data_IF_547499595735
#
_entry.id   IF_547499595735
#
_cell.length_a   1.000
_cell.length_b   1.000
_cell.length_c   1.000
_cell.angle_alpha   90.00
_cell.angle_beta   90.00
_cell.angle_gamma   90.00
#
_symmetry.space_group_name_H-M   'P 1'
#
loop_
_entity.id
_entity.type
_entity.pdbx_description
1 polymer ?
#
# COMPACT_ATOMS: atom_id res chain seq x y z
N UNK A 1 8.16 3.23 -16.47
CA UNK A 1 8.97 2.06 -15.65
C UNK A 1 8.38 0.99 -14.96
N UNK A 2 8.78 -0.50 -14.90
CA UNK A 2 7.68 -1.43 -14.13
C UNK A 2 7.70 -1.36 -12.81
N UNK A 3 6.68 -1.38 -12.01
CA UNK A 3 7.45 -1.65 -10.54
C UNK A 3 8.02 -2.77 -9.97
N UNK A 4 8.77 -2.58 -9.30
CA UNK A 4 10.18 -3.81 -8.61
C UNK A 4 9.89 -3.99 -7.18
N UNK A 5 9.98 -2.63 -6.49
CA UNK A 5 9.82 -2.49 -5.36
C UNK A 5 8.72 -1.80 -4.97
N UNK A 6 8.12 -2.93 -3.69
CA UNK A 6 6.85 -2.69 -2.77
C UNK A 6 6.90 -3.25 -1.60
N UNK A 7 6.45 -1.71 -0.93
CA UNK A 7 6.35 -1.44 0.71
C UNK A 7 5.10 -2.41 0.65
N UNK A 8 4.86 -3.26 1.57
CA UNK A 8 3.54 -3.63 2.57
C UNK A 8 3.29 -3.10 3.74
N UNK A 9 2.36 -2.30 4.04
CA UNK A 9 1.71 -1.75 5.27
C UNK A 9 0.97 -2.49 6.06
N UNK A 10 0.97 -2.97 6.97
CA UNK A 10 -0.07 -3.60 7.65
C UNK A 10 0.56 -4.13 8.98
N UNK A 11 -0.46 -3.95 10.43
CA UNK A 11 -0.18 -4.71 11.20
C UNK A 11 -0.62 -6.27 11.47
N UNK A 12 -0.92 -6.67 10.67
CA UNK A 12 -1.93 -8.37 10.65
C UNK A 12 0.03 -8.93 10.05
N UNK A 13 0.34 -9.65 10.95
CA UNK A 13 1.48 -11.01 9.90
C UNK A 13 1.20 -11.91 9.09
N UNK A 14 -0.20 -12.18 9.22
CA UNK A 14 -0.99 -13.08 8.33
C UNK A 14 -1.59 -12.32 7.02
N UNK A 15 -1.70 -10.93 7.13
CA UNK A 15 -1.40 -10.61 5.75
C UNK A 15 -0.62 -10.07 5.40
N UNK A 16 0.77 -9.36 6.17
CA UNK A 16 1.91 -9.32 5.76
C UNK A 16 2.25 -10.22 4.68
N UNK A 17 2.22 -12.03 4.91
CA UNK A 17 2.63 -12.64 4.79
C UNK A 17 1.85 -13.40 3.10
N UNK A 18 0.84 -13.11 3.09
CA UNK A 18 -0.26 -13.15 2.23
C UNK A 18 0.04 -12.43 0.96
N UNK A 19 0.34 -11.42 1.09
CA UNK A 19 0.63 -10.27 0.50
C UNK A 19 2.13 -10.29 -0.40
N UNK A 20 2.70 -10.40 0.42
CA UNK A 20 4.22 -10.66 0.28
C UNK A 20 4.56 -11.89 -0.26
N UNK A 21 3.70 -13.24 -0.21
CA UNK A 21 4.24 -14.91 -0.70
C UNK A 21 3.70 -14.48 -2.70
N UNK A 22 2.43 -13.58 -2.59
CA UNK A 22 1.78 -13.23 -3.81
C UNK A 22 3.11 -12.37 -4.52
N UNK A 23 3.56 -11.21 -4.07
CA UNK A 23 4.07 -10.74 -4.82
C UNK A 23 5.78 -11.32 -4.87
N UNK A 24 6.50 -11.89 -4.00
CA UNK A 24 7.57 -12.35 -4.10
C UNK A 24 7.67 -13.58 -5.31
N UNK A 25 7.05 -13.87 -5.41
CA UNK A 25 6.49 -15.52 -6.24
C UNK A 25 6.07 -14.86 -7.62
N UNK A 26 6.14 -13.87 -7.65
CA UNK A 26 5.72 -12.65 -8.87
C UNK A 26 6.65 -11.98 -9.55
N UNK A 27 7.79 -11.85 -8.85
CA UNK A 27 9.31 -11.46 -8.92
C UNK A 27 9.44 -9.92 -8.31
N UNK A 28 8.70 -9.56 -7.40
CA UNK A 28 8.93 -8.35 -6.59
C UNK A 28 10.03 -8.45 -5.83
N UNK A 29 10.45 -7.10 -5.36
CA UNK A 29 11.61 -7.27 -4.40
C UNK A 29 10.49 -6.58 -3.17
N UNK A 30 9.92 -6.96 -1.65
CA UNK A 30 9.11 -6.33 -1.08
C UNK A 30 9.93 -6.00 0.23
N UNK A 31 9.60 -5.05 1.04
CA UNK A 31 9.76 -4.56 2.55
C UNK A 31 7.98 -4.79 2.94
N UNK A 32 8.60 -4.77 3.95
CA UNK A 32 7.13 -4.23 5.54
C UNK A 32 7.17 -3.33 6.42
N UNK A 33 6.00 -3.12 6.87
CA UNK A 33 6.00 -2.41 8.10
C UNK A 33 4.66 -2.26 8.77
N UNK A 34 4.77 -2.31 9.77
CA UNK A 34 3.63 -2.53 10.85
C UNK A 34 3.02 -1.90 11.22
N UNK A 35 3.23 -0.43 11.01
CA UNK A 35 2.34 0.83 11.42
C UNK A 35 3.08 2.25 10.39
N UNK A 36 2.21 2.87 10.89
CA UNK A 36 2.75 4.24 9.52
C UNK A 36 3.98 4.44 9.80
N UNK A 37 4.91 4.81 11.21
CA UNK A 37 5.69 5.45 11.86
C UNK A 37 7.03 4.64 11.22
N UNK A 38 7.00 2.90 11.36
CA UNK A 38 7.61 2.40 10.63
C UNK A 38 7.53 2.55 9.03
N UNK A 39 6.56 2.54 8.38
CA UNK A 39 6.38 3.02 7.29
C UNK A 39 7.05 3.84 6.56
N UNK A 40 6.88 5.06 7.10
CA UNK A 40 7.66 6.44 6.70
C UNK A 40 9.12 6.58 7.19
N UNK A 41 9.46 5.68 8.18
CA UNK A 41 11.45 5.47 8.30
C UNK A 41 11.64 4.93 7.09
N UNK A 42 11.27 3.63 6.69
CA UNK A 42 11.52 2.68 5.61
C UNK A 42 11.38 3.26 4.84
N UNK A 43 10.39 4.05 4.28
CA UNK A 43 10.18 4.81 2.38
C UNK A 43 11.33 5.96 2.65
N UNK A 44 11.73 6.21 3.83
CA UNK A 44 12.85 7.43 3.92
C UNK A 44 14.64 6.96 3.47
N UNK A 45 14.17 5.63 4.52
CA UNK A 45 15.40 4.64 4.27
C UNK A 45 15.78 3.92 2.18
N UNK A 46 14.58 3.94 1.51
CA UNK A 46 14.42 2.80 0.87
C UNK A 46 13.68 2.70 0.15
N UNK A 47 13.30 3.93 -0.74
CA UNK A 47 11.83 4.62 -1.34
C UNK A 47 11.65 3.74 -2.28
N UNK A 48 10.07 2.97 -2.12
CA UNK A 48 9.53 2.32 -2.84
C UNK A 48 8.87 2.48 -3.91
N UNK A 49 8.92 2.01 -4.66
CA UNK A 49 8.11 2.31 -6.26
C UNK A 49 6.18 2.04 -6.32
N UNK A 50 5.86 1.30 -4.74
CA UNK A 50 4.45 1.18 -4.51
C UNK A 50 3.80 1.13 -2.90
N UNK A 51 3.35 1.46 -2.54
CA UNK A 51 2.79 1.21 -1.42
C UNK A 51 1.44 0.37 -1.29
N UNK A 52 1.02 -0.61 -0.31
CA UNK A 52 0.11 -0.97 -0.29
C UNK A 52 -0.55 -0.74 1.19
N UNK A 53 -1.41 -0.19 1.68
CA UNK A 53 -1.61 0.22 2.95
C UNK A 53 -2.96 -0.06 3.41
N UNK A 54 -2.36 -0.95 4.64
CA UNK A 54 -4.13 -1.01 5.20
C UNK A 54 -4.45 0.06 6.07
N UNK A 55 -5.73 -0.13 6.36
CA UNK A 55 -6.42 1.55 7.43
C UNK A 55 -6.56 1.09 8.71
N UNK A 56 -7.10 -0.17 9.06
CA UNK A 56 -6.74 -0.11 10.38
C UNK A 56 -5.56 -0.41 10.90
N UNK A 57 -5.07 0.06 11.76
CA UNK A 57 -3.49 0.33 12.33
C UNK A 57 -2.94 0.75 14.01
N UNK A 58 -2.66 0.44 14.57
CA UNK A 58 -2.49 1.45 15.62
C UNK A 58 -1.93 2.63 15.37
N UNK A 59 -1.63 3.41 16.01
CA UNK A 59 -1.97 4.95 15.85
C UNK A 59 -2.22 5.56 14.70
N UNK A 60 -1.39 5.94 13.69
CA UNK A 60 -2.32 6.64 12.44
C UNK A 60 -2.88 5.44 11.91
N UNK A 61 -3.97 5.84 11.44
CA UNK A 61 -4.57 4.92 10.62
C UNK A 61 -4.22 4.56 8.90
N UNK A 62 -4.57 4.03 8.14
CA UNK A 62 -3.81 4.15 6.58
C UNK A 62 -4.30 5.43 5.90
N UNK A 63 -5.19 5.81 6.14
CA UNK A 63 -5.74 7.17 5.72
C UNK A 63 -4.41 8.44 5.87
N UNK A 64 -4.60 8.50 7.09
CA UNK A 64 -3.79 9.42 7.69
C UNK A 64 -2.12 9.47 6.94
N UNK A 65 -1.76 8.03 6.75
CA UNK A 65 -0.39 7.73 6.26
C UNK A 65 -0.43 8.00 4.82
N UNK A 66 -1.37 7.94 4.03
CA UNK A 66 -1.31 8.11 3.03
C UNK A 66 -1.43 9.85 2.23
N UNK A 67 -2.56 10.03 3.23
CA UNK A 67 -2.72 11.86 3.15
C UNK A 67 -1.25 12.28 3.37
N UNK A 68 -0.52 12.17 4.49
CA UNK A 68 0.93 12.43 4.60
C UNK A 68 1.85 12.25 3.60
N UNK A 69 1.95 11.40 2.93
CA UNK A 69 2.46 10.55 1.66
C UNK A 69 2.44 11.42 0.79
N UNK A 70 0.83 11.31 0.19
CA UNK A 70 0.76 12.41 -0.64
C UNK A 70 1.35 14.36 -0.76
N UNK A 71 1.09 14.43 0.61
CA UNK A 71 1.94 15.60 1.08
C UNK A 71 3.14 16.22 1.01
N UNK A 72 3.75 14.87 1.34
CA UNK A 72 5.17 15.03 1.46
C UNK A 72 6.16 15.27 0.27
N UNK A 73 6.72 16.22 -0.50
CA UNK A 73 7.08 16.71 -1.70
C UNK A 73 8.07 15.50 -1.83
N UNK A 74 8.62 14.66 -1.18
CA UNK A 74 9.86 13.71 -1.68
C UNK A 74 9.21 12.51 -1.93
N UNK A 75 7.86 12.18 -1.11
CA UNK A 75 6.98 11.46 -1.59
C UNK A 75 6.14 10.76 -2.16
N UNK A 76 5.27 11.86 -2.60
CA UNK A 76 3.98 12.20 -3.36
C UNK A 76 3.76 11.54 -4.25
N UNK A 77 4.99 11.55 -5.37
CA UNK A 77 4.88 10.40 -6.68
C UNK A 77 5.00 8.87 -6.29
N UNK A 78 4.80 8.26 -5.28
CA UNK A 78 5.10 6.90 -5.14
C UNK A 78 3.35 6.66 -4.94
N UNK A 79 2.76 5.68 -5.63
CA UNK A 79 1.34 5.35 -5.74
C UNK A 79 1.27 4.89 -4.56
N UNK A 80 -0.04 4.79 -3.93
CA UNK A 80 -0.52 3.91 -2.72
C UNK A 80 -1.49 3.66 -2.78
N UNK A 81 -1.66 1.96 -2.83
CA UNK A 81 -3.05 1.01 -2.98
C UNK A 81 -3.60 0.68 -1.80
N UNK A 82 -4.77 1.19 -1.25
CA UNK A 82 -5.19 0.62 0.14
C UNK A 82 -5.83 -0.97 -0.20
N UNK A 83 -5.45 -1.35 1.17
CA UNK A 83 -6.24 -3.18 0.98
C UNK A 83 -6.87 -2.96 2.19
N UNK A 84 -7.42 -2.89 2.55
CA UNK A 84 -8.69 -3.06 3.80
C UNK A 84 -9.89 -3.83 3.97
N UNK A 85 -10.23 -4.04 5.00
CA UNK A 85 -11.33 -4.78 5.24
C UNK A 85 -12.28 -4.15 5.52
N UNK A 86 -12.22 -2.90 5.73
CA UNK A 86 -13.40 -1.34 5.21
C UNK A 86 -14.33 -1.73 3.93
N UNK A 87 -15.45 -2.41 3.72
CA UNK A 87 -15.84 -2.53 2.51
C UNK A 87 -16.61 -1.49 1.54
N UNK A 88 -17.11 -0.78 2.77
CA UNK A 88 -18.05 0.75 2.48
C UNK A 88 -17.94 1.59 1.18
N UNK A 89 -18.93 1.75 0.14
CA UNK A 89 -18.49 3.16 -0.73
C UNK A 89 -17.55 4.20 0.05
N UNK A 90 -18.55 4.55 0.90
CA UNK A 90 -17.81 5.77 1.90
C UNK A 90 -16.43 5.95 1.86
N UNK A 91 -15.75 4.39 2.90
CA UNK A 91 -14.57 4.14 2.31
C UNK A 91 -13.61 4.33 1.77
N UNK A 92 -14.22 3.71 0.16
CA UNK A 92 -13.19 3.64 -1.09
C UNK A 92 -13.28 5.14 -0.91
N UNK A 93 -14.22 6.14 -1.26
CA UNK A 93 -14.16 7.41 -2.09
C UNK A 93 -13.43 7.91 -0.85
N UNK A 94 -13.05 8.02 0.23
CA UNK A 94 -12.26 8.69 1.56
C UNK A 94 -10.54 8.60 1.40
N UNK A 95 -10.60 7.38 0.91
CA UNK A 95 -9.51 6.70 0.60
C UNK A 95 -8.75 7.12 -0.70
N UNK A 96 -9.87 7.07 -1.94
CA UNK A 96 -9.19 7.92 -2.97
C UNK A 96 -8.41 9.31 -3.04
N UNK A 97 -10.09 10.26 -1.41
CA UNK A 97 -9.45 11.43 -1.53
C UNK A 97 -8.32 11.44 -0.94
N UNK A 98 -7.79 10.95 -0.12
CA UNK A 98 -6.51 11.52 0.75
C UNK A 98 -4.69 11.30 -0.29
N UNK A 99 -5.22 10.43 -1.36
CA UNK A 99 -4.39 10.55 -2.38
C UNK A 99 -4.12 8.95 -2.94
N UNK A 100 -5.00 7.99 -2.59
CA UNK A 100 -4.67 6.78 -3.07
C UNK A 100 -5.19 6.51 -4.45
N UNK A 101 -3.98 5.50 -5.47
CA UNK A 101 -4.93 5.00 -6.26
C UNK A 101 -5.38 4.57 -6.53
N UNK A 102 -5.82 3.04 -5.75
CA UNK A 102 -7.22 2.29 -6.06
C UNK A 102 -7.52 1.79 -4.55
N UNK A 103 -8.14 1.02 -4.33
CA UNK A 103 -8.76 0.79 -3.03
C UNK A 103 -9.05 -1.09 -3.07
N UNK A 104 -8.55 -2.03 -3.02
CA UNK A 104 -8.55 -3.37 -2.82
C UNK A 104 -9.53 -4.14 -1.23
N UNK A 105 -10.82 -4.68 -1.72
CA UNK A 105 -11.34 -4.81 -0.37
C UNK A 105 -10.43 -6.47 0.45
N UNK A 106 -10.55 -6.73 1.49
CA UNK A 106 -9.83 -7.64 1.72
C UNK A 106 -10.74 -9.16 2.21
N UNK A 107 -10.60 -10.39 1.11
CA UNK A 107 -9.09 -10.75 0.89
C UNK A 107 -8.81 -9.84 -0.51
N UNK A 108 -7.81 -9.46 -0.78
CA UNK A 108 -7.19 -9.08 -2.12
C UNK A 108 -7.20 -10.06 -2.98
N UNK A 109 -7.68 -9.67 -4.06
CA UNK A 109 -7.73 -11.08 -5.18
C UNK A 109 -5.96 -10.75 -6.09
N UNK A 110 -5.24 -11.72 -6.24
CA UNK A 110 -3.98 -11.60 -6.36
C UNK A 110 -3.80 -11.38 -8.19
N UNK A 111 -4.79 -11.82 -8.92
CA UNK A 111 -4.55 -11.42 -10.21
C UNK A 111 -5.02 -10.00 -10.37
N UNK A 112 -6.24 -9.42 -9.38
CA UNK A 112 -6.68 -7.82 -9.65
C UNK A 112 -5.67 -7.03 -9.58
N UNK A 113 -4.66 -7.62 -8.22
CA UNK A 113 -3.84 -6.54 -7.70
C UNK A 113 -2.42 -6.75 -8.60
N UNK A 114 -2.19 -7.94 -9.08
CA UNK A 114 -1.10 -7.78 -9.93
C UNK A 114 -1.28 -7.36 -11.23
N UNK A 115 -2.78 -7.36 -12.08
CA UNK A 115 -3.30 -6.49 -13.13
C UNK A 115 -3.11 -4.81 -12.98
N UNK A 116 -3.42 -4.41 -11.74
CA UNK A 116 -3.06 -2.85 -11.41
C UNK A 116 -1.82 -2.87 -11.18
N UNK A 117 -1.09 -3.41 -10.56
CA UNK A 117 0.26 -3.44 -10.58
C UNK A 117 1.08 -2.76 -11.91
N UNK A 118 0.67 -3.91 -12.62
CA UNK A 118 1.26 -3.75 -13.98
C UNK A 118 0.71 -2.45 -14.74
N UNK A 119 -0.39 -1.75 -14.47
CA UNK A 119 -1.25 -0.90 -15.38
C UNK A 119 -0.35 0.39 -14.24
N UNK A 120 0.22 0.47 -13.26
CA UNK A 120 0.65 1.72 -13.12
C UNK A 120 2.21 1.71 -13.20
N UNK A 121 2.42 0.47 -13.39
CA UNK A 121 4.04 0.71 -14.39
C UNK A 121 3.85 0.76 -15.26
N UNK A 122 3.12 0.69 -16.44
CA UNK A 122 3.16 1.00 -17.61
C UNK A 122 3.42 2.08 -18.09
#
# INVERSE_FOLDING_TARGET
MAIQKILIVDDSPTERYYLTDILVKNGFSVSTAENGEDALLKMRADRPELILMDVVMPGANGFQVTRSIARDPELSSVPVIICSSKNQETDRIWGMRQGAQDYFVKPVDPQLLLARIAALGA
#
